data_IF_649584189617
#
_entry.id   IF_649584189617
#
_cell.length_a   1.000
_cell.length_b   1.000
_cell.length_c   1.000
_cell.angle_alpha   90.00
_cell.angle_beta   90.00
_cell.angle_gamma   90.00
#
_symmetry.space_group_name_H-M   'P 1'
#
loop_
_entity.id
_entity.type
_entity.pdbx_description
1 polymer ?
#
# COMPACT_ATOMS: atom_id res chain seq x y z
N UNK A 1 50.57 -50.12 26.69
CA UNK A 1 51.18 -49.97 25.15
C UNK A 1 50.30 -48.89 24.21
N UNK A 2 50.18 -47.21 24.36
CA UNK A 2 49.22 -46.49 24.07
C UNK A 2 49.32 -46.07 22.23
N UNK A 3 48.68 -46.65 21.85
CA UNK A 3 47.99 -46.17 20.31
C UNK A 3 47.81 -44.76 20.34
N UNK A 4 48.14 -43.38 19.94
CA UNK A 4 47.30 -42.41 19.79
C UNK A 4 46.39 -42.53 18.41
N UNK A 5 45.26 -42.29 18.79
CA UNK A 5 44.19 -42.48 17.64
C UNK A 5 44.09 -40.61 16.65
N UNK A 6 44.29 -40.61 15.30
CA UNK A 6 44.01 -39.37 14.84
C UNK A 6 42.63 -39.09 14.78
N UNK A 7 42.64 -37.49 15.52
CA UNK A 7 41.58 -36.62 15.51
C UNK A 7 41.69 -35.78 14.06
N UNK A 8 41.45 -35.48 13.26
CA UNK A 8 41.39 -35.03 11.57
C UNK A 8 40.36 -33.93 12.61
N UNK A 9 41.40 -32.40 12.42
CA UNK A 9 40.06 -31.01 12.65
C UNK A 9 39.85 -30.86 11.46
N UNK A 10 38.24 -30.41 12.22
CA UNK A 10 37.08 -29.48 10.92
C UNK A 10 38.29 -28.80 10.39
N UNK A 11 38.26 -28.32 9.05
CA UNK A 11 38.52 -26.65 8.47
C UNK A 11 37.40 -25.99 8.54
N UNK A 12 37.74 -25.17 9.26
CA UNK A 12 36.84 -23.92 9.18
C UNK A 12 37.29 -23.35 8.16
N UNK A 13 35.90 -23.32 6.91
CA UNK A 13 36.20 -22.38 6.07
C UNK A 13 35.27 -20.75 6.14
N UNK A 14 35.95 -19.76 5.89
CA UNK A 14 35.65 -18.39 6.37
C UNK A 14 34.30 -18.37 5.73
N UNK A 15 33.17 -17.67 5.97
CA UNK A 15 31.96 -17.39 6.00
C UNK A 15 32.57 -15.93 4.96
N UNK A 16 32.24 -15.56 3.96
CA UNK A 16 32.22 -14.66 3.26
C UNK A 16 31.39 -13.33 3.90
N UNK A 17 32.11 -12.38 5.32
CA UNK A 17 31.08 -11.39 5.80
C UNK A 17 30.60 -10.78 4.31
N UNK A 18 29.28 -10.96 4.32
CA UNK A 18 28.76 -10.00 3.04
C UNK A 18 28.47 -8.51 3.81
N UNK A 19 29.15 -8.13 4.09
CA UNK A 19 29.33 -6.48 4.58
C UNK A 19 29.57 -5.80 2.94
N UNK A 20 28.02 -6.06 2.45
CA UNK A 20 27.38 -4.40 1.24
C UNK A 20 27.29 -3.81 2.41
N UNK A 21 26.75 -2.70 2.23
CA UNK A 21 25.63 -1.71 3.46
C UNK A 21 24.79 -2.40 2.79
N UNK A 22 24.11 -2.92 4.20
CA UNK A 22 22.71 -3.95 4.20
C UNK A 22 21.77 -2.77 3.85
N UNK A 23 21.10 -3.06 2.17
CA UNK A 23 20.03 -2.15 1.30
C UNK A 23 19.93 -0.77 1.83
N UNK A 24 20.21 -0.16 1.37
CA UNK A 24 19.86 1.49 0.92
C UNK A 24 18.06 0.45 -0.32
N UNK A 25 17.67 -0.36 -0.29
CA UNK A 25 16.36 -0.76 -0.31
C UNK A 25 15.34 -0.15 0.17
N UNK A 26 15.49 1.20 0.05
CA UNK A 26 14.45 2.74 0.12
C UNK A 26 13.14 1.59 -0.20
N UNK A 27 12.12 1.54 0.71
CA UNK A 27 10.80 0.85 0.27
C UNK A 27 10.70 1.56 -1.01
N UNK A 28 10.49 1.21 -2.52
CA UNK A 28 9.05 2.30 -3.29
C UNK A 28 8.13 2.62 -2.67
N UNK A 29 8.06 3.89 -2.02
CA UNK A 29 7.12 4.24 -1.90
C UNK A 29 6.08 4.13 -2.94
N UNK A 30 5.08 2.99 -2.47
CA UNK A 30 3.60 2.53 -3.20
C UNK A 30 2.91 3.74 -3.59
N UNK A 31 2.49 4.89 -4.71
CA UNK A 31 1.58 5.90 -4.57
C UNK A 31 0.49 5.18 -4.26
N UNK A 32 -0.61 5.88 -3.37
CA UNK A 32 -1.78 5.37 -2.84
C UNK A 32 -2.76 5.81 -3.68
N UNK A 33 -3.89 5.28 -3.85
CA UNK A 33 -4.97 5.63 -4.84
C UNK A 33 -5.42 7.04 -3.78
N UNK A 34 -4.75 7.31 -3.03
CA UNK A 34 -5.32 8.95 -3.06
C UNK A 34 -4.82 10.40 -3.33
N UNK A 35 -3.25 9.72 -3.42
CA UNK A 35 -2.61 10.42 -4.17
C UNK A 35 -2.11 10.69 -5.87
N UNK A 36 -2.87 9.07 -6.05
CA UNK A 36 -3.39 9.36 -7.67
C UNK A 36 -4.44 9.86 -8.19
N UNK A 37 -5.53 10.02 -6.98
CA UNK A 37 -6.89 10.67 -7.42
C UNK A 37 -6.58 12.23 -7.26
N UNK A 38 -5.76 12.65 -6.86
CA UNK A 38 -5.32 13.97 -6.46
C UNK A 38 -4.40 14.50 -7.82
N UNK A 39 -3.89 14.34 -8.48
CA UNK A 39 -3.42 14.57 -9.76
C UNK A 39 -4.54 13.88 -10.99
N UNK A 40 -5.29 12.94 -10.83
CA UNK A 40 -6.07 12.62 -12.20
C UNK A 40 -7.23 13.60 -12.21
N UNK A 41 -7.87 13.83 -10.52
CA UNK A 41 -9.01 14.52 -10.48
C UNK A 41 -9.10 15.77 -9.29
N UNK A 42 -8.44 16.91 -9.89
CA UNK A 42 -7.67 17.83 -9.16
C UNK A 42 -8.93 18.35 -8.33
N UNK A 43 -9.93 18.46 -9.15
CA UNK A 43 -11.43 18.64 -8.07
C UNK A 43 -12.01 17.46 -7.09
N UNK A 44 -11.11 16.67 -6.76
CA UNK A 44 -11.15 15.85 -5.57
C UNK A 44 -9.88 15.90 -4.83
N UNK A 45 -8.86 16.54 -4.90
CA UNK A 45 -7.24 17.00 -4.27
C UNK A 45 -7.62 17.13 -3.04
N UNK A 46 -8.70 17.99 -2.48
CA UNK A 46 -9.46 18.22 -0.90
C UNK A 46 -9.39 17.27 -0.06
N UNK A 47 -10.69 16.36 -0.62
CA UNK A 47 -10.89 15.28 -0.35
C UNK A 47 -10.06 13.81 -0.44
N UNK A 48 -9.01 13.94 -1.19
CA UNK A 48 -8.04 12.87 -1.28
C UNK A 48 -7.05 13.26 -0.20
N UNK A 49 -6.79 14.47 0.14
CA UNK A 49 -5.66 14.86 1.11
C UNK A 49 -6.83 14.48 2.79
N UNK A 50 -7.75 14.66 2.99
CA UNK A 50 -8.33 14.30 4.06
C UNK A 50 -8.35 12.58 4.16
N UNK A 51 -8.83 12.21 3.00
CA UNK A 51 -8.60 10.55 3.53
C UNK A 51 -7.42 10.14 3.66
N UNK A 52 -6.09 10.47 2.92
CA UNK A 52 -4.74 10.61 2.95
C UNK A 52 -4.65 10.23 4.42
N UNK A 53 -4.84 11.73 5.24
CA UNK A 53 -4.58 11.83 6.71
C UNK A 53 -5.07 11.26 7.68
N UNK A 54 -6.36 10.40 7.42
CA UNK A 54 -6.78 9.03 8.48
C UNK A 54 -5.94 8.08 8.07
N UNK A 55 -4.94 7.84 7.31
CA UNK A 55 -4.90 6.17 6.82
C UNK A 55 -3.82 5.71 8.12
N UNK A 56 -2.82 6.33 8.85
CA UNK A 56 -2.49 5.68 9.68
C UNK A 56 -3.18 5.47 10.84
N UNK A 57 -4.68 6.15 11.22
CA UNK A 57 -5.73 6.06 12.12
C UNK A 57 -6.52 4.88 11.68
N UNK A 58 -6.70 4.64 10.37
CA UNK A 58 -7.21 3.33 10.02
C UNK A 58 -6.07 2.19 9.84
N UNK A 59 -5.04 2.39 10.09
CA UNK A 59 -3.99 1.16 10.18
C UNK A 59 -4.23 0.49 11.26
N UNK A 60 -3.89 1.66 12.58
CA UNK A 60 -4.10 0.98 13.21
C UNK A 60 -5.44 0.39 13.86
N UNK A 61 -6.55 0.93 13.67
CA UNK A 61 -7.81 0.13 13.67
C UNK A 61 -7.87 -1.13 13.38
N UNK A 62 -7.63 -1.27 12.50
CA UNK A 62 -7.43 -2.72 11.43
C UNK A 62 -6.30 -3.67 11.84
N UNK A 63 -4.93 -2.82 12.51
CA UNK A 63 -4.34 -3.73 13.62
C UNK A 63 -5.32 -4.27 15.06
N UNK A 64 -6.38 -4.17 15.06
CA UNK A 64 -7.44 -3.99 16.66
C UNK A 64 -7.03 -3.27 17.15
N UNK A 65 -6.11 -2.05 17.52
CA UNK A 65 -6.36 -0.80 18.27
C UNK A 65 -7.87 -0.32 18.42
N UNK A 66 -8.51 -0.65 19.43
CA UNK A 66 -10.02 -0.04 19.65
C UNK A 66 -9.71 1.66 19.65
N UNK A 67 -8.61 2.04 20.66
CA UNK A 67 -8.97 3.45 20.66
C UNK A 67 -8.21 4.17 19.28
N UNK A 68 -8.01 3.48 18.47
CA UNK A 68 -7.32 4.26 17.20
C UNK A 68 -8.49 5.32 16.92
N UNK A 69 -9.78 5.31 17.08
CA UNK A 69 -10.15 6.53 16.84
C UNK A 69 -11.62 7.06 17.69
N UNK A 70 -11.81 7.85 18.36
CA UNK A 70 -13.23 8.01 18.78
C UNK A 70 -14.60 7.95 18.08
N UNK A 71 -15.33 7.55 18.92
CA UNK A 71 -17.21 7.63 18.04
C UNK A 71 -17.41 8.62 17.66
N UNK A 72 -17.05 9.42 17.83
CA UNK A 72 -17.14 11.02 17.12
C UNK A 72 -16.46 11.43 15.61
N UNK A 73 -15.19 10.87 16.34
CA UNK A 73 -14.06 10.89 14.80
C UNK A 73 -14.72 9.87 13.83
N UNK A 74 -15.03 8.64 14.41
CA UNK A 74 -15.97 7.83 13.64
C UNK A 74 -16.74 8.20 12.77
N UNK A 75 -17.94 8.84 13.34
CA UNK A 75 -19.30 9.42 12.97
C UNK A 75 -18.93 10.53 11.60
N UNK A 76 -17.41 11.46 12.49
CA UNK A 76 -17.50 12.42 11.61
C UNK A 76 -16.48 12.12 9.81
N UNK A 77 -15.46 10.79 10.50
CA UNK A 77 -15.51 10.02 8.84
C UNK A 77 -16.08 9.19 7.96
N UNK A 78 -17.70 9.65 8.46
CA UNK A 78 -18.83 8.36 8.09
C UNK A 78 -19.32 9.36 7.19
N UNK A 79 -19.16 10.55 8.01
CA UNK A 79 -20.19 11.44 6.97
C UNK A 79 -19.71 12.13 6.31
N UNK A 80 -18.39 12.23 6.23
CA UNK A 80 -17.54 12.82 4.97
C UNK A 80 -16.83 12.07 4.17
N UNK A 81 -16.97 10.46 4.05
CA UNK A 81 -17.15 9.76 3.25
C UNK A 81 -18.17 9.72 2.45
N UNK A 82 -19.57 9.79 3.11
CA UNK A 82 -21.34 10.09 2.58
C UNK A 82 -21.03 11.27 1.67
N UNK A 83 -20.54 12.27 1.88
CA UNK A 83 -20.84 13.33 0.99
C UNK A 83 -19.48 13.76 -0.10
N UNK A 84 -18.43 12.60 0.01
CA UNK A 84 -17.40 12.61 -0.72
C UNK A 84 -18.07 11.43 -1.73
N UNK A 85 -18.33 9.94 -1.72
CA UNK A 85 -19.31 9.53 -2.33
C UNK A 85 -20.62 10.21 -3.39
N UNK A 86 -21.29 11.06 -3.15
CA UNK A 86 -22.58 11.98 -3.42
C UNK A 86 -21.67 12.45 -4.71
N UNK A 87 -20.68 13.82 -4.59
CA UNK A 87 -20.00 14.09 -5.13
C UNK A 87 -19.24 13.45 -5.88
N UNK A 88 -18.64 12.70 -6.15
CA UNK A 88 -18.06 11.22 -7.07
C UNK A 88 -19.02 10.89 -7.97
N UNK A 89 -20.12 10.35 -7.47
CA UNK A 89 -21.41 9.97 -8.12
C UNK A 89 -22.13 11.07 -9.39
N UNK A 90 -21.98 11.96 -8.27
CA UNK A 90 -22.62 13.91 -9.52
C UNK A 90 -21.32 13.91 -10.55
N UNK A 91 -20.07 13.79 -10.31
CA UNK A 91 -19.19 13.44 -11.43
C UNK A 91 -19.22 12.72 -12.37
N UNK A 92 -19.29 11.46 -11.78
CA UNK A 92 -19.53 10.15 -12.70
C UNK A 92 -21.04 10.34 -14.05
N UNK A 93 -21.73 10.70 -12.88
CA UNK A 93 -23.30 10.95 -13.93
C UNK A 93 -22.84 12.20 -15.29
N UNK A 94 -22.22 13.04 -14.81
CA UNK A 94 -21.54 14.04 -15.85
C UNK A 94 -20.80 13.92 -16.78
N UNK A 95 -19.87 12.57 -16.75
CA UNK A 95 -19.16 12.16 -17.56
C UNK A 95 -19.44 10.90 -18.20
N UNK A 96 -19.88 10.69 -18.95
CA UNK A 96 -20.63 9.66 -19.63
C UNK A 96 -18.98 8.60 -20.32
N UNK A 97 -18.70 7.72 -19.33
CA UNK A 97 -17.88 5.85 -19.54
C UNK A 97 -18.36 6.22 -20.65
N UNK A 98 -18.15 5.87 -22.15
CA UNK A 98 -18.29 4.71 -23.01
C UNK A 98 -17.63 3.25 -22.41
N UNK A 99 -18.39 2.32 -22.56
CA UNK A 99 -18.03 1.15 -22.49
C UNK A 99 -16.94 0.93 -23.30
N UNK A 100 -16.20 0.20 -23.12
CA UNK A 100 -14.96 -0.23 -24.00
C UNK A 100 -15.37 -1.27 -24.87
N UNK A 101 -15.15 -0.74 -26.15
CA UNK A 101 -16.13 -1.81 -27.04
C UNK A 101 -15.28 -3.28 -27.27
N UNK A 102 -16.45 -4.38 -27.28
CA UNK A 102 -15.33 -5.55 -27.69
C UNK A 102 -14.99 -5.33 -29.35
N UNK A 103 -13.72 -5.78 -29.03
CA UNK A 103 -13.03 -5.29 -30.96
C UNK A 103 -11.20 -5.22 -30.53
N UNK A 104 -10.76 -6.90 -29.81
CA UNK A 104 -9.09 -6.78 -30.08
C UNK A 104 -9.18 -8.09 -29.78
N UNK A 105 -10.05 -9.27 -29.91
CA UNK A 105 -9.83 -10.92 -29.96
C UNK A 105 -10.29 -11.62 -31.17
N UNK A 106 -11.03 -11.00 -32.11
CA UNK A 106 -11.37 -11.97 -33.18
C UNK A 106 -10.64 -11.63 -34.58
N UNK A 107 -9.13 -11.40 -34.51
CA UNK A 107 -8.44 -11.11 -35.54
C UNK A 107 -7.11 -11.71 -35.54
N UNK A 108 -7.32 -12.96 -35.03
CA UNK A 108 -6.11 -14.05 -35.86
C UNK A 108 -6.67 -15.34 -36.07
N UNK A 109 -6.69 -15.49 -37.04
CA UNK A 109 -7.07 -16.95 -37.92
C UNK A 109 -6.53 -17.56 -38.95
#
# INVERSE_FOLDING_TARGET
MARPSAAAAPRRHPVPAHSGPASDIHPVARRTAWELLAELAPELAEWSAHFAAGAPRRARAEAGITSAATPREADDLLRDAAHFSRLVERLLALRPVLPRGPGSDDAEG
#
